data_IF_266320069974
#
_entry.id   IF_266320069974
#
_cell.length_a   1.000
_cell.length_b   1.000
_cell.length_c   1.000
_cell.angle_alpha   90.00
_cell.angle_beta   90.00
_cell.angle_gamma   90.00
#
_symmetry.space_group_name_H-M   'P 1'
#
loop_
_entity.id
_entity.type
_entity.pdbx_description
1 polymer ?
#
# COMPACT_ATOMS: atom_id res chain seq x y z
N UNK A 1 3.32 20.87 6.22
CA UNK A 1 1.91 20.92 5.97
C UNK A 1 1.06 19.24 6.70
N UNK A 2 1.51 18.76 5.33
CA UNK A 2 1.15 17.26 5.75
C UNK A 2 1.61 16.64 6.95
N UNK A 3 3.28 16.72 6.89
CA UNK A 3 3.92 15.92 8.14
C UNK A 3 3.83 16.77 9.17
N UNK A 4 3.23 18.17 9.35
CA UNK A 4 3.05 19.08 10.80
C UNK A 4 1.40 18.61 11.00
N UNK A 5 0.53 18.33 10.14
CA UNK A 5 -0.80 17.66 10.52
C UNK A 5 -0.63 16.58 11.32
N UNK A 6 0.06 15.56 10.65
CA UNK A 6 0.84 14.14 11.18
C UNK A 6 1.16 14.06 12.51
N UNK A 7 2.38 15.25 12.86
CA UNK A 7 2.57 15.31 14.23
C UNK A 7 2.00 15.86 15.07
N UNK A 8 1.01 16.72 14.54
CA UNK A 8 -0.24 17.29 15.68
C UNK A 8 -1.25 16.69 16.31
N UNK A 9 -1.05 15.19 15.61
CA UNK A 9 -1.58 13.78 15.90
C UNK A 9 -0.67 12.42 16.70
N UNK A 10 0.18 13.01 16.87
CA UNK A 10 1.45 12.25 17.27
C UNK A 10 1.69 11.09 15.61
N UNK A 11 0.92 11.01 14.66
CA UNK A 11 1.58 10.19 13.88
C UNK A 11 2.73 10.45 12.59
N UNK A 12 3.39 9.08 12.53
CA UNK A 12 4.39 9.04 11.97
C UNK A 12 4.49 8.66 10.81
N UNK A 13 4.02 8.99 9.70
CA UNK A 13 3.57 8.16 8.15
C UNK A 13 4.62 7.35 7.33
N UNK A 14 4.78 6.55 6.79
CA UNK A 14 4.91 6.00 5.96
C UNK A 14 4.92 6.18 4.42
N UNK A 15 6.35 7.28 3.70
CA UNK A 15 5.98 7.88 2.79
C UNK A 15 6.53 6.23 1.21
N UNK A 16 4.98 6.49 0.48
CA UNK A 16 5.57 5.96 -0.78
C UNK A 16 5.81 6.45 -2.24
N UNK A 17 7.30 6.16 -2.47
CA UNK A 17 7.53 7.24 -3.77
C UNK A 17 6.58 6.49 -5.08
N UNK A 18 6.85 5.52 -5.42
CA UNK A 18 5.91 4.71 -6.83
C UNK A 18 5.06 3.51 -5.97
N UNK A 19 4.23 3.71 -7.33
CA UNK A 19 3.14 2.31 -7.45
C UNK A 19 2.23 2.00 -8.43
N UNK A 20 2.76 0.60 -8.75
CA UNK A 20 1.88 -0.16 -9.63
C UNK A 20 0.32 -0.46 -9.64
N UNK A 21 0.16 -0.39 -8.89
CA UNK A 21 -1.34 -0.24 -8.30
C UNK A 21 -2.20 0.31 -8.63
N UNK A 22 -3.73 0.37 -9.13
CA UNK A 22 -4.69 0.77 -9.76
C UNK A 22 -4.38 1.25 -11.16
N UNK A 23 -4.89 2.80 -11.64
CA UNK A 23 -4.95 3.07 -12.44
C UNK A 23 -3.64 3.06 -13.02
N UNK A 24 -3.66 2.15 -14.69
CA UNK A 24 -1.78 1.98 -15.01
C UNK A 24 -1.30 3.54 -16.06
N UNK A 25 -2.57 4.72 -16.66
CA UNK A 25 -2.36 5.41 -17.37
C UNK A 25 -2.36 6.98 -16.72
N UNK A 26 -1.73 7.17 -15.88
CA UNK A 26 -2.15 8.49 -15.18
C UNK A 26 -1.91 9.55 -16.65
N UNK A 27 -2.40 10.90 -15.84
CA UNK A 27 -2.18 11.62 -16.40
C UNK A 27 -2.28 13.26 -15.48
N UNK A 28 -1.49 13.99 -15.74
CA UNK A 28 -1.62 15.43 -14.68
C UNK A 28 -2.89 15.93 -14.97
N UNK A 29 -3.10 16.36 -13.78
CA UNK A 29 -4.17 17.35 -13.05
C UNK A 29 -4.68 16.85 -11.99
N UNK A 30 -5.98 17.31 -11.88
CA UNK A 30 -6.35 16.91 -10.17
C UNK A 30 -6.88 15.32 -10.69
N UNK A 31 -7.13 14.85 -9.18
CA UNK A 31 -7.69 13.12 -9.18
C UNK A 31 -8.46 13.27 -9.50
N UNK A 32 -9.41 12.28 -10.76
CA UNK A 32 -10.40 12.22 -10.77
C UNK A 32 -11.49 11.83 -9.31
N UNK A 33 -12.77 11.90 -9.77
CA UNK A 33 -13.81 11.37 -8.72
C UNK A 33 -13.87 9.90 -9.13
N UNK A 34 -14.33 8.88 -7.81
CA UNK A 34 -13.84 8.00 -7.66
C UNK A 34 -15.49 7.27 -8.35
N UNK A 35 -15.19 5.74 -9.01
CA UNK A 35 -16.32 5.02 -9.59
C UNK A 35 -16.79 4.58 -8.84
N UNK A 36 -18.24 4.93 -7.87
CA UNK A 36 -18.73 3.41 -6.64
C UNK A 36 -18.73 2.35 -6.73
N UNK A 37 -17.84 1.74 -5.70
CA UNK A 37 -17.51 0.34 -5.86
C UNK A 37 -16.31 -0.05 -6.43
N UNK A 38 -15.91 0.48 -6.90
CA UNK A 38 -14.55 0.38 -7.49
C UNK A 38 -13.27 0.60 -6.68
N UNK A 39 -12.98 -0.18 -5.96
CA UNK A 39 -11.38 0.16 -5.35
C UNK A 39 -10.90 1.26 -5.72
N UNK A 40 -9.84 1.87 -5.34
CA UNK A 40 -8.83 3.15 -5.62
C UNK A 40 -9.04 3.75 -6.91
N UNK A 41 -10.81 3.88 -7.23
CA UNK A 41 -10.67 3.83 -9.13
C UNK A 41 -10.13 5.44 -9.12
N UNK A 42 -10.50 6.28 -8.15
CA UNK A 42 -9.59 7.74 -8.00
C UNK A 42 -8.04 7.61 -7.93
N UNK A 43 -7.16 6.72 -7.65
CA UNK A 43 -6.23 6.55 -7.66
C UNK A 43 -5.11 6.43 -9.05
N UNK A 44 -4.16 6.75 -9.45
CA UNK A 44 -3.42 6.88 -10.62
C UNK A 44 -1.27 6.25 -9.84
N UNK A 45 -1.54 5.16 -10.58
CA UNK A 45 -0.16 4.64 -10.97
C UNK A 45 1.02 5.60 -10.98
N UNK A 46 2.55 5.57 -10.45
CA UNK A 46 3.13 6.63 -10.44
C UNK A 46 4.58 5.83 -10.70
N UNK A 47 5.19 5.91 -11.60
CA UNK A 47 5.09 7.05 -12.82
C UNK A 47 3.40 6.26 -13.63
N UNK A 48 3.47 5.06 -13.63
CA UNK A 48 2.34 4.73 -14.95
C UNK A 48 2.89 3.96 -15.87
N UNK A 49 2.31 2.77 -15.91
CA UNK A 49 2.81 1.34 -17.13
C UNK A 49 3.61 2.36 -18.42
N UNK A 50 2.87 3.01 -18.65
CA UNK A 50 3.63 3.61 -20.14
C UNK A 50 5.07 3.77 -20.18
N UNK A 51 5.80 4.69 -18.96
CA UNK A 51 6.95 5.43 -18.31
C UNK A 51 7.68 3.86 -17.96
N UNK A 52 7.24 3.14 -17.27
CA UNK A 52 8.14 1.54 -16.66
C UNK A 52 8.19 0.76 -17.94
N UNK A 53 7.46 0.63 -18.69
CA UNK A 53 7.60 -0.36 -20.14
C UNK A 53 8.76 0.48 -20.85
N UNK A 54 8.91 1.89 -21.02
CA UNK A 54 9.78 3.08 -22.24
C UNK A 54 11.18 3.00 -20.89
N UNK A 55 11.08 2.78 -19.79
CA UNK A 55 12.20 2.42 -18.96
C UNK A 55 13.00 0.87 -19.56
N UNK A 56 12.15 0.49 -19.10
CA UNK A 56 12.32 -1.31 -19.30
C UNK A 56 13.29 -1.51 -20.43
N UNK A 57 12.56 -1.19 -21.54
CA UNK A 57 12.41 -1.52 -23.22
C UNK A 57 13.44 -0.52 -24.01
N UNK A 58 13.62 1.29 -23.18
CA UNK A 58 14.06 2.23 -24.23
C UNK A 58 15.24 2.67 -23.46
N UNK A 59 15.45 2.46 -22.24
CA UNK A 59 16.33 2.85 -21.28
C UNK A 59 15.93 4.85 -20.84
N UNK A 60 14.97 4.90 -21.06
CA UNK A 60 14.54 6.46 -21.81
C UNK A 60 15.23 7.34 -20.65
N UNK A 61 16.37 7.99 -21.02
CA UNK A 61 17.25 9.25 -20.18
C UNK A 61 16.28 10.17 -19.68
N UNK A 62 15.65 10.94 -20.43
CA UNK A 62 14.23 11.74 -20.10
C UNK A 62 13.44 11.37 -19.11
N UNK A 63 12.97 9.92 -19.09
CA UNK A 63 12.14 9.41 -17.79
C UNK A 63 13.27 9.58 -17.05
N UNK A 64 14.63 8.51 -16.68
CA UNK A 64 15.40 8.17 -15.78
C UNK A 64 15.68 9.43 -14.77
N UNK A 65 15.82 10.63 -15.58
CA UNK A 65 15.95 12.04 -15.11
C UNK A 65 14.94 12.24 -14.54
N UNK A 66 13.80 12.55 -14.81
CA UNK A 66 13.41 13.33 -13.72
C UNK A 66 12.88 12.39 -12.64
N UNK A 67 12.75 11.11 -13.09
CA UNK A 67 12.61 10.18 -11.85
C UNK A 67 13.54 10.22 -10.77
N UNK A 68 14.58 10.42 -11.40
CA UNK A 68 15.78 10.49 -10.62
C UNK A 68 15.59 11.53 -9.62
N UNK A 69 15.67 12.82 -10.25
CA UNK A 69 15.48 13.88 -9.42
C UNK A 69 14.58 14.45 -8.80
N UNK A 70 13.35 13.84 -8.82
CA UNK A 70 11.69 13.97 -7.98
C UNK A 70 12.30 13.00 -6.55
N UNK A 71 12.98 11.48 -6.86
CA UNK A 71 13.73 10.75 -6.12
C UNK A 71 14.26 11.30 -4.86
N UNK A 72 15.52 11.88 -5.19
CA UNK A 72 16.87 12.41 -4.59
C UNK A 72 16.45 13.86 -3.98
N UNK A 73 15.43 14.59 -4.58
CA UNK A 73 15.35 16.23 -4.23
C UNK A 73 13.99 15.62 -3.54
N UNK A 74 13.27 14.87 -3.12
CA UNK A 74 12.79 14.38 -2.03
C UNK A 74 13.21 14.05 -1.07
N UNK A 75 14.58 12.51 -0.93
CA UNK A 75 14.65 12.14 -0.30
C UNK A 75 15.72 12.94 0.60
N UNK A 76 16.47 14.12 -0.37
CA UNK A 76 17.70 14.89 0.53
C UNK A 76 16.88 16.00 0.80
N UNK A 77 15.63 16.36 0.68
CA UNK A 77 15.22 17.43 1.46
C UNK A 77 14.09 16.86 3.08
N UNK A 78 13.95 15.65 3.30
CA UNK A 78 13.18 15.34 4.43
C UNK A 78 14.34 14.03 4.90
N UNK A 79 15.78 13.95 4.71
CA UNK A 79 16.68 12.66 4.81
C UNK A 79 16.92 12.79 6.61
N UNK A 80 16.64 13.90 7.16
CA UNK A 80 16.68 13.36 8.42
C UNK A 80 15.40 14.23 9.44
N UNK A 81 13.93 14.56 8.67
CA UNK A 81 13.12 14.66 9.22
C UNK A 81 12.46 13.58 10.00
N UNK A 82 12.51 13.80 11.53
CA UNK A 82 12.33 12.59 12.39
C UNK A 82 10.25 12.35 12.23
N UNK A 83 9.63 13.30 11.64
CA UNK A 83 8.37 13.34 11.49
C UNK A 83 7.93 11.71 10.63
N UNK A 84 9.05 11.84 10.04
CA UNK A 84 8.84 10.20 8.51
C UNK A 84 9.22 9.09 9.61
N UNK A 85 8.42 8.31 9.78
CA UNK A 85 8.47 6.68 10.27
C UNK A 85 9.50 5.55 9.15
N UNK A 86 9.53 5.89 8.28
CA UNK A 86 10.04 5.13 6.80
C UNK A 86 10.11 5.52 5.51
N UNK A 87 10.49 5.16 4.36
CA UNK A 87 10.48 5.16 3.07
C UNK A 87 10.18 3.80 2.52
N UNK A 88 8.89 3.94 1.92
CA UNK A 88 8.49 2.80 0.95
C UNK A 88 9.21 3.29 -0.21
N UNK A 89 9.95 2.33 -1.35
CA UNK A 89 10.56 3.17 -2.34
C UNK A 89 9.27 3.06 -3.64
N UNK A 90 8.88 1.54 -3.33
CA UNK A 90 7.90 1.78 -4.35
C UNK A 90 6.78 0.26 -3.92
N UNK A 91 5.82 0.48 -3.80
CA UNK A 91 4.47 -0.26 -3.59
C UNK A 91 4.13 -1.29 -4.52
N UNK A 92 4.31 -2.26 -4.26
CA UNK A 92 4.05 -3.44 -5.16
C UNK A 92 4.18 -3.31 -6.53
N UNK A 93 5.37 -3.70 -6.58
CA UNK A 93 6.03 -3.49 -7.86
C UNK A 93 5.94 -4.76 -8.81
N UNK A 94 5.31 -4.84 -10.32
CA UNK A 94 5.04 -5.79 -10.77
C UNK A 94 3.48 -5.94 -11.04
N UNK A 95 2.84 -5.62 -10.13
CA UNK A 95 1.27 -5.79 -9.98
C UNK A 95 0.95 -4.80 -11.52
N UNK A 96 -0.75 -5.34 -11.43
CA UNK A 96 -1.60 -4.74 -12.19
C UNK A 96 -1.06 -5.45 -13.50
N UNK A 97 -0.38 -6.15 -13.70
CA UNK A 97 0.05 -7.19 -15.36
C UNK A 97 1.93 -6.98 -15.91
N UNK A 98 2.20 -5.49 -14.99
CA UNK A 98 3.28 -4.85 -15.85
C UNK A 98 4.58 -6.35 -15.75
N UNK A 99 4.31 -6.94 -14.19
CA UNK A 99 5.41 -8.07 -13.77
C UNK A 99 7.08 -7.40 -13.94
N UNK A 100 7.75 -8.20 -14.19
CA UNK A 100 9.40 -7.79 -14.34
C UNK A 100 9.42 -6.56 -14.83
N UNK A 101 8.79 -6.06 -15.72
CA UNK A 101 9.22 -4.33 -16.44
C UNK A 101 9.40 -3.76 -15.26
N UNK A 102 9.05 -3.91 -14.05
CA UNK A 102 9.35 -2.95 -13.06
C UNK A 102 10.69 -2.87 -12.20
N UNK A 103 11.15 -3.88 -12.43
CA UNK A 103 12.82 -4.38 -11.66
C UNK A 103 13.40 -3.22 -12.70
N UNK A 104 13.28 -2.70 -13.16
CA UNK A 104 14.38 -2.05 -14.00
C UNK A 104 14.47 -0.32 -13.76
N UNK A 105 13.41 0.27 -13.41
CA UNK A 105 12.69 1.85 -12.65
C UNK A 105 13.21 0.99 -11.10
N UNK A 106 12.83 0.07 -10.73
CA UNK A 106 12.85 -0.40 -8.86
C UNK A 106 14.51 -0.44 -8.79
N UNK A 107 15.29 -0.80 -9.32
CA UNK A 107 16.87 -1.01 -8.76
C UNK A 107 17.63 0.41 -9.26
N UNK A 108 17.08 1.28 -10.37
CA UNK A 108 17.20 2.78 -10.38
C UNK A 108 16.75 3.35 -8.95
N UNK A 109 15.82 3.47 -9.11
CA UNK A 109 14.81 3.92 -7.20
C UNK A 109 15.90 3.55 -6.49
N UNK A 110 15.94 2.23 -5.56
CA UNK A 110 16.99 1.68 -5.09
C UNK A 110 18.37 2.64 -5.21
N UNK A 111 18.93 2.80 -5.99
CA UNK A 111 20.28 2.89 -6.31
C UNK A 111 20.46 4.06 -6.13
N UNK A 112 19.38 5.79 -6.63
CA UNK A 112 19.46 6.64 -6.01
C UNK A 112 18.68 7.04 -4.47
N UNK A 113 18.06 6.42 -3.92
CA UNK A 113 17.92 5.99 -2.64
C UNK A 113 19.05 6.32 -1.81
N UNK A 114 19.80 4.89 -2.24
CA UNK A 114 21.48 4.60 -1.67
C UNK A 114 22.54 5.44 -1.36
N UNK A 115 22.31 6.44 -2.81
CA UNK A 115 22.86 7.49 -3.00
C UNK A 115 22.95 8.85 -1.65
N UNK A 116 21.82 9.14 -1.42
CA UNK A 116 21.24 10.17 -0.14
C UNK A 116 20.96 9.00 1.04
N UNK A 117 20.69 7.94 0.88
CA UNK A 117 21.23 7.15 2.56
C UNK A 117 20.22 8.64 3.58
N UNK A 118 18.84 8.60 3.29
CA UNK A 118 18.33 9.05 4.43
C UNK A 118 18.38 8.25 6.33
N UNK A 119 18.44 9.11 7.00
CA UNK A 119 18.24 8.35 8.36
C UNK A 119 17.56 7.60 8.35
N UNK A 120 15.91 7.50 8.08
CA UNK A 120 14.81 6.57 8.01
C UNK A 120 15.14 5.26 7.48
N UNK A 121 14.68 4.42 7.93
CA UNK A 121 14.69 3.07 6.89
C UNK A 121 14.28 2.89 5.89
N UNK A 122 14.68 2.36 4.99
CA UNK A 122 14.55 2.19 3.27
C UNK A 122 13.59 0.58 3.14
N UNK A 123 12.61 0.68 2.42
CA UNK A 123 11.69 -0.26 1.93
C UNK A 123 11.10 -0.67 0.85
N UNK A 124 10.35 -1.74 0.16
CA UNK A 124 10.01 -2.16 -0.74
C UNK A 124 8.76 -3.37 -0.33
N UNK A 125 7.51 -4.01 -0.43
CA UNK A 125 7.44 -4.83 -0.36
C UNK A 125 7.83 -6.45 -0.81
N UNK A 126 8.29 -7.27 0.16
CA UNK A 126 8.57 -8.67 -0.66
C UNK A 126 7.22 -9.56 -1.37
N UNK A 127 6.06 -9.72 -0.30
CA UNK A 127 4.74 -10.00 -0.70
C UNK A 127 3.84 -8.86 -0.93
N UNK A 128 3.29 -9.51 -1.80
CA UNK A 128 2.82 -8.25 -2.87
C UNK A 128 3.35 -7.98 -3.93
N UNK A 129 4.82 -7.59 -4.04
CA UNK A 129 5.48 -7.84 -5.29
C UNK A 129 5.62 -8.78 -6.35
N UNK A 130 5.37 -8.63 -7.33
CA UNK A 130 5.50 -9.32 -8.59
C UNK A 130 6.71 -9.90 -9.12
N UNK A 131 7.41 -10.76 -9.70
CA UNK A 131 8.75 -11.21 -9.86
C UNK A 131 9.73 -11.41 -9.17
N UNK A 132 10.42 -12.79 -9.41
CA UNK A 132 11.65 -13.16 -8.81
C UNK A 132 12.43 -12.25 -8.26
N UNK A 133 12.82 -11.64 -9.59
CA UNK A 133 14.17 -10.67 -9.41
C UNK A 133 13.29 -9.10 -8.57
N UNK A 134 12.37 -8.99 -8.67
CA UNK A 134 12.08 -7.34 -7.77
C UNK A 134 11.78 -8.19 -6.50
N UNK A 135 10.91 -9.21 -5.85
CA UNK A 135 11.55 -9.54 -4.81
C UNK A 135 13.00 -9.60 -4.25
N UNK A 136 13.61 -10.65 -4.80
CA UNK A 136 14.85 -10.43 -4.57
C UNK A 136 16.12 -9.02 -4.13
N UNK A 137 15.64 -8.54 -5.20
CA UNK A 137 16.34 -6.91 -5.00
C UNK A 137 15.78 -6.01 -3.58
N UNK A 138 14.33 -5.98 -3.29
CA UNK A 138 13.95 -6.04 -2.08
C UNK A 138 14.49 -6.65 -1.16
N UNK A 139 14.18 -7.87 -1.20
CA UNK A 139 14.84 -8.45 -0.19
C UNK A 139 16.45 -8.44 0.68
N UNK A 140 17.31 -8.30 -0.86
CA UNK A 140 18.55 -7.41 -0.82
C UNK A 140 18.46 -6.03 0.19
N UNK A 141 17.83 -5.33 -0.30
CA UNK A 141 18.23 -4.08 0.12
C UNK A 141 17.66 -3.55 0.94
N UNK A 142 16.35 -3.65 1.56
CA UNK A 142 15.37 -3.31 2.21
C UNK A 142 16.12 -2.86 4.03
N UNK A 143 15.95 -2.50 4.38
CA UNK A 143 16.11 -2.34 5.93
C UNK A 143 15.73 -2.40 6.74
N UNK A 144 13.91 -2.53 6.85
CA UNK A 144 12.89 -3.39 7.18
C UNK A 144 12.45 -4.02 5.79
N UNK A 145 12.27 -5.96 6.31
CA UNK A 145 11.16 -6.23 5.34
C UNK A 145 9.84 -6.34 5.60
N UNK A 146 9.38 -5.46 4.26
CA UNK A 146 7.80 -5.25 3.95
C UNK A 146 7.00 -6.45 3.43
N UNK A 147 5.82 -6.99 3.73
CA UNK A 147 4.87 -7.39 3.00
C UNK A 147 3.88 -7.40 3.36
N UNK A 148 2.82 -7.88 2.55
CA UNK A 148 1.30 -7.56 2.73
C UNK A 148 0.59 -8.64 2.68
N UNK A 149 -0.26 -9.08 3.24
CA UNK A 149 -1.02 -10.24 3.24
C UNK A 149 -2.66 -9.97 3.36
N UNK A 150 -3.47 -10.73 2.47
CA UNK A 150 -4.86 -10.55 3.00
C UNK A 150 -5.52 -12.19 2.62
N UNK A 151 -5.33 -13.03 3.02
CA UNK A 151 -5.41 -14.42 2.96
C UNK A 151 -4.79 -15.10 4.52
N UNK A 152 -5.94 -15.21 5.20
CA UNK A 152 -5.85 -15.49 6.74
C UNK A 152 -4.59 -16.57 7.01
N UNK A 153 -5.05 -17.58 6.36
CA UNK A 153 -4.25 -19.11 6.50
C UNK A 153 -2.56 -18.77 6.07
N UNK A 154 -1.98 -17.70 4.73
CA UNK A 154 -0.65 -17.22 4.91
C UNK A 154 -0.13 -16.39 5.56
N UNK A 155 -0.88 -15.93 6.76
CA UNK A 155 -0.03 -15.31 7.61
C UNK A 155 1.16 -16.05 8.29
N UNK A 156 0.61 -16.60 9.41
CA UNK A 156 1.51 -17.39 9.92
C UNK A 156 2.95 -17.94 9.28
N UNK A 157 2.77 -18.52 7.63
CA UNK A 157 3.40 -18.93 7.46
C UNK A 157 4.28 -18.11 6.69
N UNK A 158 4.16 -16.77 5.88
CA UNK A 158 4.58 -16.31 5.48
C UNK A 158 5.54 -15.17 6.40
N UNK A 159 5.13 -15.33 7.89
CA UNK A 159 5.92 -14.23 9.07
C UNK A 159 7.10 -15.43 9.37
N UNK A 160 7.05 -16.88 9.28
CA UNK A 160 7.87 -17.65 9.38
C UNK A 160 8.80 -17.91 8.64
N UNK A 161 8.76 -17.66 7.09
CA UNK A 161 9.13 -17.38 6.25
C UNK A 161 10.17 -16.37 5.94
N UNK A 162 9.71 -15.27 6.43
CA UNK A 162 10.61 -13.47 6.24
C UNK A 162 11.48 -13.67 7.67
N UNK A 163 10.96 -13.96 8.75
CA UNK A 163 12.34 -13.80 10.08
C UNK A 163 13.46 -14.79 9.50
N UNK A 164 13.57 -15.64 8.67
CA UNK A 164 14.34 -16.27 7.97
C UNK A 164 15.57 -15.53 7.79
N UNK A 165 15.12 -14.17 7.17
CA UNK A 165 15.68 -12.82 6.57
C UNK A 165 16.90 -12.55 7.37
N UNK A 166 16.59 -12.44 8.96
CA UNK A 166 17.09 -11.68 10.22
C UNK A 166 17.21 -9.91 9.60
N UNK A 167 16.19 -10.04 9.72
CA UNK A 167 16.19 -8.39 9.68
C UNK A 167 14.49 -7.92 10.14
N UNK A 168 14.63 -6.61 10.70
CA UNK A 168 13.13 -6.39 11.20
C UNK A 168 11.71 -6.86 10.16
N UNK A 169 10.74 -7.40 10.51
CA UNK A 169 9.49 -7.32 9.91
C UNK A 169 8.54 -6.62 10.15
N UNK A 170 7.83 -6.18 9.15
CA UNK A 170 6.22 -4.88 9.43
C UNK A 170 5.73 -5.12 8.20
N UNK A 171 4.45 -5.85 8.74
CA UNK A 171 3.17 -5.82 7.70
C UNK A 171 2.74 -4.39 7.50
N UNK A 172 2.79 -4.28 6.17
CA UNK A 172 2.47 -2.77 5.75
C UNK A 172 0.90 -3.04 5.26
N UNK A 173 0.90 -3.64 4.82
CA UNK A 173 -0.86 -3.72 4.49
C UNK A 173 -1.30 -5.29 4.89
N UNK A 174 -2.61 -5.09 5.16
CA UNK A 174 -3.63 -6.72 5.91
C UNK A 174 -4.93 -5.75 5.76
N UNK A 175 -5.47 -6.96 6.20
CA UNK A 175 -7.23 -6.76 6.55
C UNK A 175 -8.28 -6.30 5.40
N UNK A 176 -8.46 -7.69 5.42
CA UNK A 176 -9.80 -8.18 3.70
C UNK A 176 -10.67 -8.91 4.68
N UNK A 177 -11.54 -8.42 5.59
CA UNK A 177 -12.86 -9.16 5.50
C UNK A 177 -13.41 -10.53 5.46
N UNK A 178 -13.66 -10.48 4.53
CA UNK A 178 -13.80 -11.83 3.74
C UNK A 178 -12.73 -12.72 3.15
N UNK A 179 -11.72 -12.29 3.42
CA UNK A 179 -10.97 -13.19 3.73
C UNK A 179 -10.02 -13.53 5.02
N UNK A 180 -10.60 -13.27 6.04
CA UNK A 180 -10.27 -13.74 6.93
C UNK A 180 -9.07 -12.93 7.50
N UNK A 181 -8.61 -12.54 7.05
CA UNK A 181 -7.81 -11.30 7.30
C UNK A 181 -8.37 -9.88 8.38
N UNK A 182 -9.18 -10.43 9.06
CA UNK A 182 -9.62 -9.48 10.97
C UNK A 182 -8.71 -8.93 11.40
N UNK A 183 -9.25 -7.91 12.51
CA UNK A 183 -8.42 -7.50 13.61
C UNK A 183 -7.95 -8.60 14.49
N UNK A 184 -9.26 -9.40 14.32
CA UNK A 184 -9.12 -10.41 15.88
C UNK A 184 -8.49 -11.44 15.21
N UNK A 185 -8.41 -11.37 14.42
CA UNK A 185 -7.67 -12.93 13.74
C UNK A 185 -5.87 -11.87 13.42
N UNK A 186 -5.59 -11.15 13.01
CA UNK A 186 -4.33 -10.75 12.33
C UNK A 186 -3.16 -10.17 14.04
N UNK A 187 -4.20 -9.28 14.68
CA UNK A 187 -3.44 -8.41 15.64
C UNK A 187 -2.91 -9.34 16.72
N UNK A 188 -3.41 -10.26 17.33
CA UNK A 188 -3.01 -11.46 18.03
C UNK A 188 -1.66 -12.10 17.67
N UNK A 189 -1.59 -12.38 16.48
CA UNK A 189 -0.30 -12.65 15.73
C UNK A 189 0.89 -12.30 15.46
N UNK A 190 -0.10 -10.69 15.26
CA UNK A 190 1.29 -9.60 15.01
C UNK A 190 2.45 -9.39 16.47
N UNK A 191 1.12 -9.47 17.20
CA UNK A 191 1.77 -9.32 18.88
C UNK A 191 2.60 -10.41 19.34
N UNK A 192 2.66 -11.89 19.04
CA UNK A 192 2.85 -12.69 19.25
C UNK A 192 4.43 -12.82 18.99
N UNK A 193 4.22 -12.65 17.20
CA UNK A 193 5.67 -12.00 16.65
C UNK A 193 6.62 -11.27 16.48
N UNK A 194 5.72 -9.71 18.09
CA UNK A 194 6.53 -8.54 17.57
C UNK A 194 6.55 -7.72 16.45
N UNK A 195 5.61 -7.92 15.18
CA UNK A 195 5.57 -7.34 14.24
C UNK A 195 4.55 -5.93 14.17
N UNK A 196 5.09 -5.60 13.78
CA UNK A 196 4.77 -3.43 13.43
C UNK A 196 3.43 -3.64 11.98
N UNK A 197 2.38 -3.56 12.36
CA UNK A 197 1.15 -3.99 11.36
C UNK A 197 0.40 -2.37 11.05
N UNK A 198 0.15 -1.90 10.02
CA UNK A 198 -0.84 -1.75 9.38
C UNK A 198 -1.89 -1.83 8.13
N UNK A 199 -3.38 -1.65 8.64
CA UNK A 199 -4.23 -2.40 7.97
C UNK A 199 -4.56 -1.10 6.48
N UNK A 200 -4.50 -2.08 5.64
CA UNK A 200 -5.27 -1.20 4.55
C UNK A 200 -6.50 -0.40 4.55
N UNK A 201 -7.17 0.69 4.05
CA UNK A 201 -8.49 0.65 4.43
C UNK A 201 -8.63 1.63 5.94
N UNK A 202 -9.06 2.50 6.00
CA UNK A 202 -9.38 3.62 7.41
C UNK A 202 -10.80 4.13 7.26
N UNK A 203 -11.05 5.11 6.14
CA UNK A 203 -12.14 6.03 6.30
C UNK A 203 -12.89 5.63 4.92
N UNK A 204 -14.15 4.61 5.42
CA UNK A 204 -14.91 4.61 3.67
C UNK A 204 -15.18 5.92 3.10
N UNK A 205 -15.23 6.80 1.31
CA UNK A 205 -15.14 7.74 0.74
C UNK A 205 -14.18 7.31 -0.33
N UNK A 206 -13.45 8.13 -0.45
CA UNK A 206 -13.15 8.56 -1.68
C UNK A 206 -12.37 7.22 -2.67
N UNK A 207 -11.63 6.32 -1.72
CA UNK A 207 -11.17 5.05 -1.90
C UNK A 207 -11.41 4.25 -2.62
N UNK A 208 -13.35 3.77 -1.89
CA UNK A 208 -14.34 2.44 -1.96
C UNK A 208 -13.61 1.71 -1.41
N UNK A 209 -12.51 1.51 -0.39
CA UNK A 209 -12.22 0.73 0.30
C UNK A 209 -13.60 -0.50 0.94
N UNK A 210 -14.06 -0.04 1.34
CA UNK A 210 -15.42 -0.54 1.96
C UNK A 210 -16.21 -1.18 0.65
N UNK A 211 -16.00 -1.25 -0.37
CA UNK A 211 -16.17 -2.77 -1.44
C UNK A 211 -15.48 -3.48 -1.17
N UNK A 212 -15.62 -4.72 -2.10
CA UNK A 212 -14.98 -6.22 -2.38
C UNK A 212 -14.05 -5.94 -3.51
N UNK A 213 -13.13 -6.04 -3.87
CA UNK A 213 -12.28 -6.23 -5.27
C UNK A 213 -13.09 -6.83 -6.26
N UNK A 214 -14.08 -7.76 -5.61
CA UNK A 214 -14.62 -8.56 -7.02
C UNK A 214 -16.22 -7.69 -7.16
N UNK A 215 -16.33 -6.49 -6.96
CA UNK A 215 -17.28 -5.81 -7.08
C UNK A 215 -17.42 -5.05 -8.44
N UNK A 216 -15.86 -4.79 -8.75
CA UNK A 216 -15.32 -4.85 -10.22
C UNK A 216 -16.08 -5.69 -11.48
N UNK A 217 -16.22 -7.02 -10.89
CA UNK A 217 -16.49 -8.02 -11.83
C UNK A 217 -17.74 -7.87 -12.20
N UNK A 218 -18.81 -7.68 -11.24
CA UNK A 218 -19.78 -7.25 -11.04
C UNK A 218 -20.65 -6.16 -11.48
N UNK A 219 -19.77 -4.74 -11.19
CA UNK A 219 -19.94 -3.44 -12.39
C UNK A 219 -19.55 -3.67 -13.88
N UNK A 220 -18.72 -4.59 -14.15
CA UNK A 220 -18.83 -4.94 -15.51
C UNK A 220 -19.40 -5.70 -16.26
N UNK A 221 -19.75 -6.74 -15.52
CA UNK A 221 -21.08 -7.37 -16.10
C UNK A 221 -22.71 -6.70 -15.97
N UNK A 222 -22.33 -5.12 -15.27
CA UNK A 222 -23.62 -4.63 -15.26
C UNK A 222 -23.73 -3.69 -16.56
N UNK A 223 -22.15 -3.41 -17.07
CA UNK A 223 -21.74 -2.41 -18.39
C UNK A 223 -22.00 -3.32 -19.57
N UNK A 224 -21.49 -4.21 -19.66
CA UNK A 224 -21.53 -5.40 -20.60
C UNK A 224 -23.16 -5.69 -20.93
N UNK A 225 -24.28 -5.59 -20.06
CA UNK A 225 -25.72 -5.25 -20.21
C UNK A 225 -26.13 -4.45 -19.99
N UNK A 226 -25.62 -3.25 -20.56
CA UNK A 226 -25.58 -1.70 -20.92
C UNK A 226 -25.95 -0.93 -19.95
N UNK A 227 -26.18 -1.53 -18.61
CA UNK A 227 -26.50 -0.86 -17.22
C UNK A 227 -24.96 0.07 -16.86
N UNK A 228 -25.01 1.74 -17.19
CA UNK A 228 -24.16 2.63 -17.03
C UNK A 228 -23.86 2.17 -15.17
N UNK A 229 -23.07 1.87 -14.71
CA UNK A 229 -22.36 2.45 -13.36
C UNK A 229 -21.71 3.47 -13.26
N UNK A 230 -21.84 4.44 -12.88
CA UNK A 230 -21.30 5.90 -12.52
C UNK A 230 -21.41 6.27 -11.17
N UNK A 231 -20.66 7.53 -11.11
CA UNK A 231 -20.54 8.06 -9.57
C UNK A 231 -21.92 8.65 -9.58
N UNK A 232 -22.33 8.46 -8.03
CA UNK A 232 -23.64 8.92 -7.93
C UNK A 232 -25.22 7.48 -8.05
N UNK A 233 -24.44 6.78 -8.90
CA UNK A 233 -24.99 5.53 -9.09
C UNK A 233 -25.87 4.78 -7.65
N UNK A 234 -26.88 4.25 -7.52
CA UNK A 234 -27.65 3.56 -6.34
C UNK A 234 -26.63 2.49 -5.62
N UNK A 235 -25.31 2.31 -5.93
CA UNK A 235 -24.94 0.87 -5.45
C UNK A 235 -24.99 1.25 -3.94
N UNK A 236 -25.90 -0.07 -3.43
CA UNK A 236 -25.81 -0.23 -2.02
C UNK A 236 -24.44 -0.08 -1.10
N UNK A 237 -23.91 -0.04 -0.31
CA UNK A 237 -23.31 -0.24 0.98
C UNK A 237 -23.32 -1.77 1.21
N UNK A 238 -22.22 -2.05 1.18
CA UNK A 238 -22.28 -3.89 1.77
C UNK A 238 -22.40 -4.17 2.88
N UNK A 239 -23.19 -5.30 2.88
CA UNK A 239 -23.03 -6.05 4.06
C UNK A 239 -22.06 -5.81 5.49
N UNK A 240 -21.43 -6.09 4.49
CA UNK A 240 -20.01 -6.42 5.35
C UNK A 240 -18.68 -5.80 4.29
N UNK A 241 -18.10 -4.78 5.16
CA UNK A 241 -17.22 -3.60 4.52
C UNK A 241 -16.04 -4.80 4.62
N UNK A 242 -15.24 -4.44 3.22
CA UNK A 242 -14.10 -5.11 3.16
C UNK A 242 -12.77 -5.04 3.67
N UNK A 243 -12.62 -3.25 4.01
CA UNK A 243 -11.27 -2.88 4.46
C UNK A 243 -11.51 -1.56 5.36
N UNK A 244 -12.42 -1.19 4.89
CA UNK A 244 -12.67 0.40 6.50
C UNK A 244 -12.92 -0.21 7.57
N UNK A 245 -12.29 0.96 8.22
CA UNK A 245 -12.71 0.92 9.94
C UNK A 245 -13.48 2.19 9.75
N UNK A 246 -13.92 3.16 9.67
CA UNK A 246 -14.68 4.10 9.94
C UNK A 246 -15.57 4.88 8.86
N UNK A 247 -16.74 5.08 8.92
CA UNK A 247 -17.37 6.36 8.53
C UNK A 247 -17.31 7.59 8.05
N UNK A 248 -17.49 8.44 6.88
CA UNK A 248 -16.85 10.24 6.95
C UNK A 248 -17.25 10.65 8.06
N UNK A 249 -17.86 10.57 8.85
CA UNK A 249 -18.31 11.38 10.09
C UNK A 249 -17.07 11.23 11.87
N UNK A 250 -16.63 9.80 11.17
CA UNK A 250 -15.84 9.51 12.26
C UNK A 250 -16.17 8.01 12.84
N UNK A 251 -17.40 7.75 12.88
CA UNK A 251 -18.11 6.28 13.34
C UNK A 251 -17.61 5.25 13.01
N UNK A 252 -17.42 4.18 13.61
CA UNK A 252 -17.02 3.09 13.54
C UNK A 252 -17.53 2.19 12.71
N UNK A 253 -17.85 1.48 11.44
CA UNK A 253 -17.94 0.65 10.82
C UNK A 253 -18.80 -0.85 12.28
N UNK A 254 -17.73 -0.98 12.54
CA UNK A 254 -18.07 -1.77 14.33
C UNK A 254 -17.29 -1.24 15.25
N UNK A 255 -18.42 -0.90 16.07
CA UNK A 255 -17.90 -0.65 17.74
C UNK A 255 -17.04 -1.90 18.43
N UNK A 256 -17.59 -3.17 17.99
CA UNK A 256 -16.87 -4.76 18.82
C UNK A 256 -15.19 -4.32 18.08
N UNK A 257 -15.35 -4.25 16.86
CA UNK A 257 -13.64 -3.89 16.33
C UNK A 257 -12.76 -3.28 16.94
N UNK A 258 -13.45 -1.96 16.69
CA UNK A 258 -12.70 -0.74 17.53
C UNK A 258 -12.65 -0.77 18.81
N UNK A 259 -13.26 -1.27 19.56
CA UNK A 259 -12.98 -1.77 21.25
C UNK A 259 -12.01 -2.39 21.24
N UNK A 260 -12.07 -3.78 20.26
CA UNK A 260 -10.68 -4.77 20.07
C UNK A 260 -9.59 -4.14 19.88
N UNK A 261 -9.27 -3.64 18.94
CA UNK A 261 -8.26 -2.99 18.76
C UNK A 261 -7.89 -1.91 19.51
N UNK A 262 -8.21 -1.45 20.33
CA UNK A 262 -8.01 -0.95 21.40
C UNK A 262 -7.53 -1.43 22.62
N UNK A 263 -8.61 -2.65 23.13
CA UNK A 263 -7.99 -3.24 24.02
C UNK A 263 -6.64 -3.94 23.75
N UNK A 264 -6.27 -4.56 22.78
CA UNK A 264 -5.30 -5.31 22.53
C UNK A 264 -3.90 -4.22 22.45
N UNK A 265 -4.46 -3.44 21.59
CA UNK A 265 -3.16 -2.05 21.99
C UNK A 265 -2.91 -1.23 23.07
N UNK A 266 -3.52 -1.50 24.12
CA UNK A 266 -3.36 -0.84 25.52
C UNK A 266 -2.60 -1.79 26.34
N UNK A 267 -3.26 -3.57 26.58
CA UNK A 267 -2.60 -4.68 26.84
C UNK A 267 -0.97 -3.96 26.66
N UNK A 268 -0.38 -3.71 27.67
CA UNK A 268 1.28 -3.72 27.75
C UNK A 268 1.62 -5.23 28.30
N UNK A 269 0.83 -5.76 29.23
CA UNK A 269 1.24 -7.61 29.49
C UNK A 269 1.03 -8.25 28.77
N UNK A 270 1.77 -8.22 27.39
CA UNK A 270 2.29 -9.36 26.85
C UNK A 270 3.75 -9.42 26.04
N UNK A 271 4.89 -9.09 26.68
CA UNK A 271 6.33 -8.88 26.80
C UNK A 271 6.65 -10.42 27.50
#
# INVERSE_FOLDING_TARGET
>A
NFLDCCQSFEIKPIIVLFDDCHYPFPQLGPQPLPIRGIHNSGWKQSPGHQIVTEIFELKTEKHLKRLQTYTQELLELYKEDERILMWDLYNEPGQFGIGEKSYTLLDYVWNWAHEIRPSQPLTSCLDGSIGDSIIALNQNKSDIITFHTYEAEKLEPTIEKLRTIGRPLMCTEYMAREYGTTFEFCLPIFKKYNIACYNWGLVAGRSQTNFNWETILYLNEERDKGNLVREGDSLTEPNQWFHDIFRQDGSPYSTDETAFIKKILSNKELQ
#
